data_IF_006380632525
#
_entry.id   IF_006380632525
#
_cell.length_a   1.000
_cell.length_b   1.000
_cell.length_c   1.000
_cell.angle_alpha   90.00
_cell.angle_beta   90.00
_cell.angle_gamma   90.00
#
_symmetry.space_group_name_H-M   'P 1'
#
loop_
_entity.id
_entity.type
_entity.pdbx_description
1 polymer ?
#
# COMPACT_ATOMS: atom_id res chain seq x y z
N UNK A 1 15.00 -8.47 8.43
CA UNK A 1 15.08 -7.42 7.01
C UNK A 1 14.26 -8.29 5.67
N UNK A 2 13.62 -7.84 5.15
CA UNK A 2 12.84 -8.67 3.59
C UNK A 2 13.38 -8.23 2.70
N UNK A 3 13.45 -9.76 2.08
CA UNK A 3 13.90 -9.47 0.53
C UNK A 3 13.17 -8.94 -0.51
N UNK A 4 13.64 -7.92 -1.03
CA UNK A 4 13.18 -7.27 -1.70
C UNK A 4 12.85 -7.67 -3.38
N UNK A 5 13.88 -8.20 -3.63
CA UNK A 5 13.44 -9.17 -4.82
C UNK A 5 12.47 -9.95 -5.29
N UNK A 6 12.18 -10.67 -3.80
CA UNK A 6 11.06 -12.18 -3.68
C UNK A 6 9.74 -10.93 -3.64
N UNK A 7 9.61 -9.82 -2.49
CA UNK A 7 8.38 -9.13 -2.44
C UNK A 7 8.36 -8.45 -3.94
N UNK A 8 9.44 -7.93 -4.65
CA UNK A 8 8.89 -7.43 -6.01
C UNK A 8 8.05 -8.28 -6.85
N UNK A 9 8.58 -9.74 -6.71
CA UNK A 9 8.20 -10.73 -8.10
C UNK A 9 6.75 -11.21 -6.97
N UNK A 10 6.44 -11.23 -5.92
CA UNK A 10 4.70 -12.03 -5.03
C UNK A 10 4.03 -10.82 -5.09
N UNK A 11 4.23 -9.46 -5.44
CA UNK A 11 3.26 -8.21 -5.94
C UNK A 11 3.38 -7.74 -7.39
N UNK A 12 2.24 -6.61 -7.28
CA UNK A 12 1.87 -5.99 -8.23
C UNK A 12 2.16 -4.65 -8.46
N UNK A 13 1.65 -4.32 -9.72
CA UNK A 13 1.99 -2.73 -9.36
C UNK A 13 0.65 -1.92 -8.89
N UNK A 14 1.12 -0.77 -8.65
CA UNK A 14 -0.30 -0.30 -7.46
C UNK A 14 -1.63 0.10 -8.99
N UNK A 15 -1.20 0.75 -10.29
CA UNK A 15 -1.87 0.60 -11.39
C UNK A 15 -2.19 -0.85 -11.82
N UNK A 16 -1.37 -1.35 -12.29
CA UNK A 16 -2.11 -2.64 -11.80
C UNK A 16 -3.22 -3.43 -11.49
N UNK A 17 -2.83 -3.11 -10.51
CA UNK A 17 -4.41 -3.43 -9.40
C UNK A 17 -5.31 -2.90 -9.47
N UNK A 18 -5.18 -1.34 -9.64
CA UNK A 18 -6.43 -1.15 -9.66
C UNK A 18 -7.59 -1.22 -11.04
N UNK A 19 -6.47 -1.24 -11.74
CA UNK A 19 -7.21 -1.58 -13.21
C UNK A 19 -7.55 -2.77 -12.92
N UNK A 20 -6.95 -4.09 -12.63
CA UNK A 20 -7.58 -5.30 -12.56
C UNK A 20 -8.75 -5.46 -11.77
N UNK A 21 -8.89 -4.68 -10.73
CA UNK A 21 -9.89 -4.79 -9.87
C UNK A 21 -11.03 -4.03 -9.73
N UNK A 22 -11.07 -2.95 -11.28
CA UNK A 22 -11.94 -2.12 -11.92
C UNK A 22 -13.14 -2.43 -11.36
N UNK A 23 -13.58 -3.97 -12.11
CA UNK A 23 -14.35 -4.45 -12.19
C UNK A 23 -15.96 -4.91 -10.68
N UNK A 24 -14.70 -5.02 -9.79
CA UNK A 24 -14.84 -5.43 -8.57
C UNK A 24 -15.02 -4.34 -7.54
N UNK A 25 -14.34 -3.83 -7.47
CA UNK A 25 -13.90 -2.26 -7.36
C UNK A 25 -14.09 -0.91 -7.64
N UNK A 26 -15.06 -0.85 -8.42
CA UNK A 26 -14.81 0.33 -9.25
C UNK A 26 -14.02 2.04 -8.57
N UNK A 27 -14.82 1.85 -6.93
CA UNK A 27 -14.25 2.68 -6.02
C UNK A 27 -12.91 3.21 -6.20
N UNK A 28 -11.69 2.11 -6.61
CA UNK A 28 -10.46 2.62 -6.46
C UNK A 28 -10.57 3.57 -7.48
N UNK A 29 -11.03 3.16 -8.53
CA UNK A 29 -10.41 3.76 -10.27
C UNK A 29 -11.41 5.23 -9.46
N UNK A 30 -12.84 5.50 -9.44
CA UNK A 30 -13.56 6.76 -8.52
C UNK A 30 -12.73 7.56 -7.84
N UNK A 31 -12.04 6.99 -7.01
CA UNK A 31 -11.12 7.96 -6.10
C UNK A 31 -9.64 8.22 -6.82
N UNK A 32 -9.21 7.54 -7.67
CA UNK A 32 -7.88 7.89 -8.54
C UNK A 32 -8.36 9.01 -9.27
N UNK A 33 -9.61 8.68 -9.80
CA UNK A 33 -9.54 10.08 -10.87
C UNK A 33 -10.18 11.53 -9.86
N UNK A 34 -10.76 11.29 -8.48
CA UNK A 34 -10.96 12.68 -7.99
C UNK A 34 -9.79 13.24 -7.17
N UNK A 35 -9.06 12.36 -6.34
CA UNK A 35 -7.94 12.76 -5.88
C UNK A 35 -6.76 13.26 -6.11
N UNK A 36 -5.96 14.37 -5.76
CA UNK A 36 -5.31 15.26 -6.06
C UNK A 36 -3.98 15.39 -5.21
N UNK A 37 -2.87 15.44 -5.66
CA UNK A 37 -1.90 15.65 -4.32
C UNK A 37 -1.73 17.05 -4.01
N UNK A 38 -0.82 17.43 -2.79
CA UNK A 38 -0.11 18.59 -2.26
C UNK A 38 0.73 18.60 -2.83
N UNK A 39 0.85 19.76 -4.01
CA UNK A 39 2.00 19.90 -4.74
C UNK A 39 3.25 20.07 -3.87
N UNK A 40 3.36 21.07 -2.82
CA UNK A 40 4.73 21.21 -1.90
C UNK A 40 4.80 19.27 -0.94
N UNK A 41 3.99 18.69 -0.87
CA UNK A 41 4.44 16.67 -0.22
C UNK A 41 4.94 16.27 -1.50
N UNK A 42 4.42 16.52 -2.35
CA UNK A 42 5.06 15.77 -3.96
C UNK A 42 6.34 15.57 -4.12
N UNK A 43 6.39 16.98 -4.33
CA UNK A 43 7.53 17.80 -4.62
C UNK A 43 8.80 17.21 -3.29
N UNK A 44 8.33 17.22 -1.93
CA UNK A 44 9.23 16.67 -0.97
C UNK A 44 9.49 15.11 -1.14
N UNK A 45 8.16 14.14 -1.45
CA UNK A 45 8.70 13.01 -1.47
C UNK A 45 9.61 12.62 -2.73
N UNK A 46 9.43 13.34 -3.71
CA UNK A 46 10.48 13.01 -4.99
C UNK A 46 12.01 13.04 -4.27
N UNK A 47 12.10 13.55 -3.67
CA UNK A 47 13.30 13.69 -2.96
C UNK A 47 13.82 12.57 -2.50
N UNK A 48 13.06 11.55 -1.84
CA UNK A 48 12.70 10.08 -1.40
C UNK A 48 12.61 8.86 -2.32
N UNK A 49 12.30 9.05 -3.79
CA UNK A 49 11.48 8.41 -4.44
C UNK A 49 12.67 7.12 -4.87
N UNK A 50 13.84 7.48 -4.73
CA UNK A 50 14.92 6.06 -4.77
C UNK A 50 15.13 5.59 -3.83
N UNK A 51 14.87 5.88 -2.96
CA UNK A 51 15.55 5.39 -1.42
C UNK A 51 14.48 4.37 -1.07
N UNK A 52 13.35 4.36 -1.28
CA UNK A 52 12.42 3.60 -0.51
C UNK A 52 11.35 2.83 -1.62
N UNK A 53 10.53 1.40 -0.69
CA UNK A 53 9.16 0.78 -1.81
C UNK A 53 8.05 0.81 -0.79
N UNK A 54 7.12 1.03 -1.20
CA UNK A 54 6.24 1.05 -0.55
C UNK A 54 5.23 -0.04 -0.44
N UNK A 55 5.10 -1.16 0.13
CA UNK A 55 4.57 -2.66 0.15
C UNK A 55 3.41 -2.28 0.77
N UNK A 56 1.81 -2.66 0.43
CA UNK A 56 0.76 -2.14 0.76
C UNK A 56 -0.09 -3.20 0.97
N UNK A 57 -0.70 -3.79 1.51
CA UNK A 57 -1.45 -5.07 1.18
C UNK A 57 -3.39 -4.35 1.23
N UNK A 58 -4.04 -4.99 0.27
CA UNK A 58 -5.06 -4.47 -0.15
C UNK A 58 -6.18 -5.35 -0.71
N UNK A 59 -7.39 -5.24 -0.46
CA UNK A 59 -8.59 -6.60 -0.70
C UNK A 59 -9.49 -5.27 -1.24
N UNK A 60 -10.56 -5.60 -2.56
CA UNK A 60 -11.15 -5.16 -3.18
C UNK A 60 -12.93 -4.67 -2.35
N UNK A 61 -13.30 -5.59 -1.16
CA UNK A 61 -14.14 -5.65 -0.12
C UNK A 61 -13.74 -4.49 0.39
N UNK A 62 -12.91 -3.61 0.90
CA UNK A 62 -12.39 -2.77 1.94
C UNK A 62 -12.31 -1.81 1.65
N UNK A 63 -13.46 -0.95 2.90
CA UNK A 63 -13.50 0.72 2.18
C UNK A 63 -12.23 1.51 2.48
N UNK A 64 -11.89 1.47 2.92
CA UNK A 64 -10.23 1.90 3.99
C UNK A 64 -9.53 1.66 2.52
N UNK A 65 -9.53 0.21 1.97
CA UNK A 65 -8.62 0.00 0.77
C UNK A 65 -8.79 1.39 -0.22
N UNK A 66 -10.47 1.19 -0.81
CA UNK A 66 -10.84 2.33 -1.57
C UNK A 66 -10.14 4.04 -1.47
N UNK A 67 -10.22 4.00 0.02
CA UNK A 67 -9.52 5.65 0.33
C UNK A 67 -7.92 5.69 -0.10
N UNK A 68 -7.01 4.90 0.51
CA UNK A 68 -6.14 4.99 0.50
C UNK A 68 -4.96 4.39 -0.90
N UNK A 69 -5.45 3.35 -1.32
CA UNK A 69 -4.73 2.74 -2.20
C UNK A 69 -4.66 3.08 -3.80
N UNK A 70 -5.34 4.11 -4.11
CA UNK A 70 -5.43 5.36 -5.02
C UNK A 70 -4.93 6.59 -4.41
N UNK A 71 -4.47 7.01 -3.48
CA UNK A 71 -3.77 7.75 -3.39
C UNK A 71 -2.19 7.81 -3.52
N UNK A 72 -1.98 6.36 -3.29
CA UNK A 72 -0.62 5.68 -3.73
C UNK A 72 -0.07 5.62 -4.46
N UNK A 73 -1.53 5.47 -6.00
CA UNK A 73 -0.86 5.50 -7.02
C UNK A 73 -0.88 6.69 -7.64
N UNK A 74 -1.22 7.57 -6.96
CA UNK A 74 -0.60 9.28 -7.38
C UNK A 74 0.60 9.45 -6.75
N UNK A 75 0.64 9.07 -5.54
CA UNK A 75 2.18 9.65 -5.17
C UNK A 75 3.01 9.03 -6.51
N UNK A 76 3.02 7.37 -6.49
CA UNK A 76 3.72 6.85 -7.30
C UNK A 76 4.66 7.44 -8.50
N UNK A 77 3.33 7.74 -9.26
CA UNK A 77 2.92 8.62 -10.48
C UNK A 77 3.62 9.72 -10.20
N UNK A 78 3.52 10.70 -10.05
CA UNK A 78 3.91 12.33 -9.12
C UNK A 78 5.46 12.12 -8.79
N UNK A 79 5.70 11.72 -7.88
CA UNK A 79 7.10 11.19 -7.36
C UNK A 79 7.75 10.48 -7.58
N UNK A 80 7.60 9.08 -8.71
CA UNK A 80 8.29 7.91 -8.52
C UNK A 80 8.76 7.05 -7.47
N UNK A 81 7.81 7.54 -6.49
CA UNK A 81 8.10 6.36 -4.81
C UNK A 81 7.64 4.97 -5.13
N UNK A 82 7.77 4.18 -5.54
CA UNK A 82 7.52 2.84 -5.79
C UNK A 82 6.59 2.30 -5.07
N UNK A 83 5.63 2.02 -5.31
CA UNK A 83 4.20 1.54 -4.44
C UNK A 83 4.11 -0.32 -5.15
N UNK A 84 4.04 -1.23 -4.62
CA UNK A 84 3.54 -2.60 -4.70
C UNK A 84 2.47 -3.33 -3.62
N UNK A 85 1.45 -3.41 -4.51
CA UNK A 85 0.07 -4.00 -3.79
C UNK A 85 0.18 -5.66 -3.38
N UNK A 86 0.15 -6.27 -2.33
CA UNK A 86 -0.12 -7.44 -2.24
C UNK A 86 -1.69 -7.58 -2.19
N UNK A 87 -2.46 -7.95 -3.25
CA UNK A 87 -3.90 -7.82 -3.30
C UNK A 87 -4.29 -8.73 -3.57
N UNK A 88 -5.75 -8.76 -3.28
CA UNK A 88 -6.98 -9.65 -3.40
C UNK A 88 -6.76 -10.92 -2.21
N UNK A 89 -6.69 -10.15 -0.86
CA UNK A 89 -7.06 -10.71 0.34
C UNK A 89 -8.38 -11.15 0.67
N UNK A 90 -8.45 -12.60 1.14
CA UNK A 90 -9.60 -12.60 1.44
C UNK A 90 -9.29 -13.65 3.38
N UNK A 91 -10.26 -13.22 4.07
CA UNK A 91 -10.46 -13.81 5.48
C UNK A 91 -10.86 -14.78 5.30
N UNK A 92 -10.13 -15.48 6.42
CA UNK A 92 -10.24 -17.02 7.01
C UNK A 92 -11.35 -17.06 7.74
N UNK A 93 -12.82 -17.41 7.43
CA UNK A 93 -13.53 -16.94 8.16
C UNK A 93 -13.92 -18.53 8.79
N UNK A 94 -13.15 -19.30 8.52
CA UNK A 94 -12.76 -20.61 9.07
C UNK A 94 -12.60 -20.84 10.08
N UNK A 95 -11.24 -20.33 10.12
CA UNK A 95 -10.31 -20.32 11.34
C UNK A 95 -10.26 -19.38 12.56
N UNK A 96 -10.03 -20.07 14.35
CA UNK A 96 -10.28 -19.43 15.34
C UNK A 96 -8.59 -18.79 15.14
N UNK A 97 -7.60 -19.06 14.42
CA UNK A 97 -6.12 -18.71 14.24
C UNK A 97 -5.85 -18.16 13.55
N UNK A 98 -5.97 -18.42 12.24
CA UNK A 98 -5.51 -17.54 10.57
C UNK A 98 -6.13 -16.55 10.60
N UNK A 99 -6.08 -15.44 10.18
CA UNK A 99 -6.69 -14.46 9.88
C UNK A 99 -7.26 -14.38 8.47
N UNK A 100 -6.46 -14.89 7.89
CA UNK A 100 -6.11 -14.73 6.07
C UNK A 100 -5.96 -16.41 5.46
N UNK A 101 -7.00 -16.37 4.34
CA UNK A 101 -6.97 -17.68 4.21
C UNK A 101 -6.20 -17.47 2.75
N UNK A 102 -4.92 -18.12 2.75
CA UNK A 102 -3.79 -18.25 1.56
C UNK A 102 -3.95 -20.00 1.22
N UNK A 103 -4.46 -19.76 -0.20
CA UNK A 103 -4.85 -18.25 -1.70
C UNK A 103 -6.37 -18.61 -1.09
N UNK A 104 -6.88 -17.31 -1.62
CA UNK A 104 -6.16 -16.49 -2.24
C UNK A 104 -5.10 -15.30 -2.02
N UNK A 105 -5.00 -15.20 -0.42
CA UNK A 105 -4.30 -14.07 -0.10
C UNK A 105 -2.89 -14.57 -0.08
N UNK A 106 -1.55 -13.83 -0.60
CA UNK A 106 -0.20 -14.31 -0.55
C UNK A 106 0.31 -14.32 0.79
N UNK A 107 1.19 -15.31 0.68
CA UNK A 107 1.99 -15.37 2.21
C UNK A 107 2.54 -14.51 2.95
N UNK A 108 3.13 -13.19 2.40
CA UNK A 108 3.51 -12.68 3.15
C UNK A 108 2.08 -11.57 3.91
N UNK A 109 0.89 -12.39 4.08
CA UNK A 109 0.53 -12.10 5.17
C UNK A 109 0.93 -12.56 6.71
N UNK A 110 1.34 -13.22 6.52
CA UNK A 110 1.96 -14.01 7.52
C UNK A 110 3.62 -13.59 7.69
N UNK A 111 4.14 -13.43 6.53
CA UNK A 111 5.90 -12.42 7.17
C UNK A 111 6.05 -11.32 7.59
N UNK A 112 4.69 -10.62 7.22
CA UNK A 112 4.09 -9.40 7.67
C UNK A 112 3.18 -9.45 8.93
N UNK A 113 2.97 -10.10 9.42
CA UNK A 113 2.17 -10.57 10.98
C UNK A 113 1.06 -9.32 10.58
N UNK A 114 0.08 -9.98 9.12
CA UNK A 114 -0.40 -8.05 8.64
C UNK A 114 -2.40 -8.48 9.82
N UNK A 115 -2.30 -7.73 10.46
CA UNK A 115 -3.73 -7.77 11.49
C UNK A 115 -4.71 -6.92 10.58
N UNK A 116 -4.58 -5.78 9.87
CA UNK A 116 -5.54 -5.02 8.87
C UNK A 116 -5.31 -4.80 8.03
N UNK A 117 -6.21 -3.83 7.01
CA UNK A 117 -5.79 -3.33 5.77
C UNK A 117 -6.31 -2.26 5.81
N UNK A 118 -6.01 -1.23 4.69
CA UNK A 118 -4.86 -1.18 3.95
C UNK A 118 -3.51 -1.31 5.12
N UNK A 119 -3.00 -2.18 4.93
CA UNK A 119 -1.66 -1.71 5.58
C UNK A 119 -0.12 -1.45 4.50
N UNK A 120 0.63 -0.39 4.85
CA UNK A 120 1.66 0.42 4.13
C UNK A 120 2.59 -0.03 5.01
N UNK A 121 3.78 -0.66 4.31
CA UNK A 121 5.14 -1.15 5.17
C UNK A 121 5.75 -0.21 3.65
N UNK A 122 6.69 0.62 4.68
CA UNK A 122 7.51 1.21 4.21
C UNK A 122 9.07 0.75 4.12
N UNK A 123 9.69 0.65 2.98
CA UNK A 123 11.11 -0.37 3.32
C UNK A 123 12.08 0.69 2.68
N UNK A 124 13.57 0.64 3.21
CA UNK A 124 14.40 0.56 2.31
C UNK A 124 14.82 0.07 1.79
N UNK A 125 16.10 -0.08 0.60
CA UNK A 125 16.90 -0.59 -0.23
C UNK A 125 17.02 -2.23 0.08
N UNK A 126 17.69 -1.90 1.55
CA UNK A 126 18.38 -3.28 1.90
C UNK A 126 17.00 -4.12 2.28
N UNK A 127 15.89 -3.73 2.56
CA UNK A 127 14.58 -4.48 3.01
C UNK A 127 14.47 -3.78 3.97
N UNK A 128 14.84 -3.23 5.20
CA UNK A 128 14.90 -2.81 6.72
C UNK A 128 13.30 -1.95 6.75
N UNK A 129 12.81 -2.26 7.57
CA UNK A 129 11.47 -1.36 7.46
C UNK A 129 11.70 -0.14 8.58
N UNK A 130 11.61 0.94 8.14
CA UNK A 130 11.95 2.48 8.16
C UNK A 130 10.35 2.72 8.75
N UNK A 131 8.98 2.35 8.39
CA UNK A 131 8.20 2.48 9.08
C UNK A 131 6.74 1.96 8.42
N UNK A 132 5.78 2.71 9.38
CA UNK A 132 4.54 1.81 8.37
C UNK A 132 3.42 2.60 8.65
N UNK A 133 2.05 2.78 8.21
CA UNK A 133 0.94 3.09 8.40
C UNK A 133 -0.11 2.16 8.44
N UNK A 134 -1.09 2.13 9.29
CA UNK A 134 -1.79 0.91 9.43
C UNK A 134 -3.67 1.51 9.37
N UNK A 135 -4.50 0.76 8.12
CA UNK A 135 -5.76 1.45 8.29
C UNK A 135 -5.57 2.63 7.13
N UNK A 136 -5.48 3.56 8.11
CA UNK A 136 -5.34 5.37 8.07
C UNK A 136 -4.33 6.24 8.28
N UNK A 137 -3.94 7.35 7.69
CA UNK A 137 -2.96 8.12 8.20
C UNK A 137 -3.18 8.65 9.82
N UNK A 138 -2.73 9.34 10.39
CA UNK A 138 -2.90 9.65 11.74
C UNK A 138 -3.72 10.96 11.65
N UNK A 139 -4.52 11.32 12.97
CA UNK A 139 -5.69 12.03 12.50
C UNK A 139 -5.33 13.62 12.15
N UNK A 140 -5.98 14.03 10.87
CA UNK A 140 -5.39 15.68 10.74
C UNK A 140 -4.20 15.62 9.93
N UNK A 141 -4.01 14.31 9.43
CA UNK A 141 -2.82 14.52 7.89
C UNK A 141 -3.23 13.20 7.06
N UNK A 142 -2.76 14.39 5.87
CA UNK A 142 -3.60 13.35 4.32
C UNK A 142 -2.27 12.44 4.36
N UNK A 143 -2.41 11.02 3.54
CA UNK A 143 -1.31 9.72 3.08
C UNK A 143 -0.52 9.78 3.03
N UNK A 144 -0.10 10.91 2.01
CA UNK A 144 1.25 12.04 1.45
C UNK A 144 2.01 12.72 2.53
N UNK A 145 1.52 13.43 3.48
CA UNK A 145 2.21 13.81 4.51
C UNK A 145 2.60 13.08 5.45
N UNK A 146 1.62 11.95 5.91
CA UNK A 146 1.94 11.29 6.75
C UNK A 146 3.17 10.16 6.43
N UNK A 147 3.28 10.01 5.25
CA UNK A 147 4.41 9.24 4.31
C UNK A 147 5.54 9.62 4.77
N UNK A 148 5.76 11.25 4.04
CA UNK A 148 6.69 12.17 4.45
C UNK A 148 7.15 11.91 5.36
N UNK A 149 6.23 12.29 6.66
CA UNK A 149 7.10 12.48 7.95
C UNK A 149 7.92 10.96 8.60
N UNK A 150 7.47 10.19 7.91
CA UNK A 150 8.36 8.44 8.06
C UNK A 150 9.49 8.93 7.07
N UNK A 151 9.60 9.18 6.21
CA UNK A 151 10.71 9.41 5.50
C UNK A 151 11.54 10.76 5.53
N UNK A 152 11.65 11.39 6.64
CA UNK A 152 11.98 12.52 7.25
C UNK A 152 12.46 12.54 8.41
N UNK A 153 12.17 11.03 9.16
CA UNK A 153 12.34 11.06 10.74
C UNK A 153 13.66 10.71 10.97
#
# INVERSE_FOLDING_TARGET
MYHIEKLNADSEDVKQYIESSKEKAPQFTERYQAYTLEKEISTKLNCHSDKYTIYAFSAEWCPDCYRNIPVLAHIQEETGLKTRIFGHLMRDAKSSTKRWRIPPSPTQVEEFDLIKIPSMYILDKEGNKVGEIIENPPTGKTLEAAILDILES
#
